data_IF_401013688817
#
_entry.id   IF_401013688817
#
_cell.length_a   1.000
_cell.length_b   1.000
_cell.length_c   1.000
_cell.angle_alpha   90.00
_cell.angle_beta   90.00
_cell.angle_gamma   90.00
#
_symmetry.space_group_name_H-M   'P 1'
#
loop_
_entity.id
_entity.type
_entity.pdbx_description
1 polymer ?
#
# COMPACT_ATOMS: atom_id res chain seq x y z
N UNK A 1 -3.35 12.39 4.08
CA UNK A 1 -3.47 13.99 3.67
C UNK A 1 -4.03 13.86 1.53
N UNK A 2 -4.46 14.95 1.38
CA UNK A 2 -4.65 15.28 -0.04
C UNK A 2 -3.46 15.98 -0.34
N UNK A 3 -2.90 16.41 0.33
CA UNK A 3 -1.26 17.04 0.10
C UNK A 3 -0.46 16.51 -1.09
N UNK A 4 0.05 17.15 -2.02
CA UNK A 4 0.95 17.05 -3.08
C UNK A 4 0.15 16.06 -4.08
N UNK A 5 -1.06 16.46 -4.21
CA UNK A 5 -1.75 15.89 -5.54
C UNK A 5 -1.56 17.39 -6.55
N UNK A 6 -0.79 17.07 -8.13
CA UNK A 6 -0.97 17.60 -8.88
C UNK A 6 -2.10 18.41 -9.77
N UNK A 7 -3.21 17.90 -9.35
CA UNK A 7 -4.83 18.84 -9.95
C UNK A 7 -5.11 20.06 -9.00
N UNK A 8 -5.32 20.31 -10.04
CA UNK A 8 -5.92 22.47 -9.21
C UNK A 8 -6.62 22.03 -8.18
N UNK A 9 -6.62 22.34 -6.91
CA UNK A 9 -7.10 22.57 -5.51
C UNK A 9 -8.29 22.74 -5.77
N UNK A 10 -9.26 23.96 -6.49
CA UNK A 10 -10.96 23.60 -6.82
C UNK A 10 -11.13 22.59 -7.78
N UNK A 11 -10.43 21.77 -8.40
CA UNK A 11 -11.41 20.27 -9.18
C UNK A 11 -10.83 19.27 -8.23
N UNK A 12 -9.79 19.36 -7.03
CA UNK A 12 -9.96 18.23 -5.56
C UNK A 12 -10.84 18.69 -4.80
N UNK A 13 -11.51 19.64 -4.62
CA UNK A 13 -12.72 20.25 -4.08
C UNK A 13 -13.73 19.74 -4.81
N UNK A 14 -14.44 20.10 -5.95
CA UNK A 14 -15.05 19.92 -6.80
C UNK A 14 -15.10 18.25 -7.23
N UNK A 15 -14.34 17.33 -7.10
CA UNK A 15 -14.57 15.78 -6.37
C UNK A 15 -14.82 15.54 -5.27
N UNK A 16 -14.73 16.35 -4.76
CA UNK A 16 -14.84 16.09 -2.86
C UNK A 16 -14.06 14.85 -1.86
N UNK A 17 -15.17 14.81 -0.74
CA UNK A 17 -14.34 13.76 -0.14
C UNK A 17 -14.18 12.22 -0.47
N UNK A 18 -12.86 11.53 0.03
CA UNK A 18 -13.08 10.17 -0.76
C UNK A 18 -11.41 9.49 -0.53
N UNK A 19 -11.25 7.81 0.08
CA UNK A 19 -9.96 8.04 0.12
C UNK A 19 -8.91 7.64 -1.22
N UNK A 20 -7.54 7.99 -0.75
CA UNK A 20 -6.53 7.93 -1.89
C UNK A 20 -5.74 6.64 -1.74
N UNK A 21 -5.99 6.22 -2.86
CA UNK A 21 -5.45 4.31 -2.83
C UNK A 21 -3.97 4.58 -3.64
N UNK A 22 -3.42 3.38 -3.80
CA UNK A 22 -2.07 3.58 -5.03
C UNK A 22 -0.80 3.33 -4.50
N UNK A 23 0.15 4.02 -5.22
CA UNK A 23 2.04 4.35 -4.89
C UNK A 23 2.00 5.50 -3.57
N UNK A 24 1.07 6.73 -3.54
CA UNK A 24 1.14 7.88 -3.10
C UNK A 24 0.72 6.67 -1.22
N UNK A 25 0.17 5.65 -0.92
CA UNK A 25 0.02 5.30 0.35
C UNK A 25 1.55 4.19 0.65
N UNK A 26 2.47 3.95 -0.21
CA UNK A 26 3.14 3.13 0.07
C UNK A 26 4.17 3.26 1.84
N UNK A 27 4.58 4.25 1.60
CA UNK A 27 4.91 4.97 2.84
C UNK A 27 4.48 4.90 4.26
N UNK A 28 3.60 5.73 3.87
CA UNK A 28 2.67 5.66 5.04
C UNK A 28 2.10 4.38 5.84
N UNK A 29 1.60 3.70 4.78
CA UNK A 29 1.17 1.99 5.30
C UNK A 29 2.11 1.35 5.74
N UNK A 30 3.70 1.48 5.01
CA UNK A 30 4.57 0.61 5.89
C UNK A 30 4.95 1.32 7.43
N UNK A 31 4.94 2.31 7.33
CA UNK A 31 5.37 3.36 8.90
C UNK A 31 4.63 2.33 10.17
N UNK A 32 2.48 2.23 9.23
CA UNK A 32 1.54 1.83 10.38
C UNK A 32 1.61 0.35 10.37
N UNK A 33 2.49 -0.25 9.98
CA UNK A 33 2.47 -1.78 9.94
C UNK A 33 3.89 -2.46 11.05
N UNK A 34 4.66 -1.36 10.37
CA UNK A 34 5.44 -1.39 11.82
C UNK A 34 5.56 -0.80 13.36
N UNK A 35 4.48 -0.01 13.09
CA UNK A 35 4.08 1.07 14.48
C UNK A 35 3.14 -0.17 14.92
N UNK A 36 2.43 -0.95 14.67
CA UNK A 36 1.17 -2.00 15.00
C UNK A 36 2.05 -3.22 15.27
N UNK A 37 3.34 -3.70 14.74
CA UNK A 37 4.32 -4.70 14.86
C UNK A 37 4.88 -4.92 16.58
N UNK A 38 5.15 -3.20 16.70
CA UNK A 38 6.05 -3.12 18.19
C UNK A 38 5.11 -3.03 18.67
N UNK A 39 3.46 -2.98 18.78
CA UNK A 39 2.63 -3.03 19.82
C UNK A 39 1.58 -3.74 20.35
N UNK A 40 1.59 -4.96 18.93
CA UNK A 40 0.67 -6.19 18.80
C UNK A 40 1.57 -7.35 19.31
N UNK A 41 0.94 -8.46 20.17
CA UNK A 41 1.92 -10.07 19.95
C UNK A 41 1.84 -10.63 18.95
N UNK A 42 2.87 -11.33 18.66
CA UNK A 42 3.41 -11.83 17.52
C UNK A 42 2.09 -12.59 17.07
N UNK A 43 1.35 -13.35 17.93
CA UNK A 43 0.40 -14.16 17.79
C UNK A 43 -0.78 -13.04 16.96
N UNK A 44 -1.00 -12.27 16.81
CA UNK A 44 -1.94 -11.41 15.72
C UNK A 44 -1.12 -11.37 14.63
N UNK A 45 -1.86 -11.84 13.57
CA UNK A 45 -1.87 -11.44 11.91
C UNK A 45 -2.29 -10.19 11.68
N UNK A 46 -0.73 -9.82 10.79
CA UNK A 46 -0.66 -8.01 10.03
C UNK A 46 -0.99 -8.83 8.84
N UNK A 47 -2.19 -8.04 7.86
CA UNK A 47 -2.31 -8.17 6.50
C UNK A 47 -2.39 -7.12 5.91
N UNK A 48 -1.17 -6.66 5.24
CA UNK A 48 -0.27 -5.47 4.69
C UNK A 48 -1.33 -4.84 3.33
N UNK A 49 -1.97 -3.70 3.47
CA UNK A 49 -1.96 -3.11 2.12
C UNK A 49 -1.82 -1.71 1.70
N UNK A 50 -2.10 -1.14 0.72
CA UNK A 50 -1.63 0.15 0.09
C UNK A 50 0.06 0.20 -0.34
N UNK A 51 -0.33 0.97 -1.44
CA UNK A 51 1.33 0.96 -2.17
C UNK A 51 1.42 0.01 -3.04
N UNK A 52 1.41 -1.45 -2.98
CA UNK A 52 2.02 -2.37 -3.26
C UNK A 52 1.68 -3.16 -5.04
N UNK A 53 2.84 -2.39 -5.82
CA UNK A 53 2.98 -3.15 -7.20
C UNK A 53 4.06 -3.83 -7.25
N UNK A 54 4.97 -4.15 -6.87
CA UNK A 54 6.21 -4.70 -7.37
C UNK A 54 6.66 -6.08 -6.09
N UNK A 55 7.14 -7.01 -6.46
CA UNK A 55 8.06 -8.21 -5.65
C UNK A 55 8.30 -6.43 -4.17
N UNK A 56 9.39 -5.99 -4.86
CA UNK A 56 10.17 -4.71 -3.70
C UNK A 56 9.03 -4.46 -2.50
N UNK A 57 8.31 -3.78 -3.18
CA UNK A 57 7.09 -3.37 -2.47
C UNK A 57 6.58 -4.16 -1.05
N UNK A 58 5.91 -5.81 -1.74
CA UNK A 58 5.56 -7.07 -1.14
C UNK A 58 6.59 -6.91 0.22
N UNK A 59 7.91 -7.66 -0.20
CA UNK A 59 8.69 -7.49 0.24
C UNK A 59 9.31 -6.39 1.40
N UNK A 60 8.90 -5.17 1.41
CA UNK A 60 9.11 -3.86 2.08
C UNK A 60 8.46 -3.81 3.32
N UNK A 61 6.85 -4.57 3.05
CA UNK A 61 5.58 -4.71 3.85
C UNK A 61 6.14 -5.69 4.93
N UNK A 62 6.23 -6.52 4.20
CA UNK A 62 6.86 -8.38 5.23
C UNK A 62 8.02 -7.88 5.98
N UNK A 63 9.19 -7.50 5.89
CA UNK A 63 10.27 -7.19 6.74
C UNK A 63 9.67 -5.84 7.35
N UNK A 64 8.51 -4.89 7.26
CA UNK A 64 7.89 -4.52 8.20
C UNK A 64 7.46 -4.96 9.31
N UNK A 65 7.32 -5.99 9.30
CA UNK A 65 6.55 -7.22 10.03
C UNK A 65 4.74 -7.24 9.91
N UNK A 66 4.62 -7.24 8.61
CA UNK A 66 3.31 -8.22 8.20
C UNK A 66 3.86 -10.20 7.97
N UNK A 67 2.69 -10.49 7.89
CA UNK A 67 2.59 -11.73 7.53
C UNK A 67 1.93 -12.17 6.07
N UNK A 68 1.36 -11.15 5.74
CA UNK A 68 0.49 -11.30 4.56
C UNK A 68 0.73 -9.58 3.72
N UNK A 69 0.61 -9.61 2.44
CA UNK A 69 -0.21 -8.67 1.57
C UNK A 69 -1.15 -8.65 0.54
N UNK A 70 -1.82 -7.61 0.41
CA UNK A 70 -3.14 -7.55 -0.39
C UNK A 70 -2.51 -6.10 -1.35
N UNK A 71 -3.47 -6.76 -2.67
CA UNK A 71 -2.94 -5.94 -3.73
C UNK A 71 -4.68 -5.56 -4.55
N UNK A 72 -4.66 -4.12 -4.70
CA UNK A 72 -5.70 -3.55 -5.40
C UNK A 72 -5.61 -2.72 -6.42
N UNK A 73 -4.79 -1.52 -5.91
CA UNK A 73 -4.49 0.13 -7.02
C UNK A 73 -3.40 -1.08 -8.28
N UNK A 74 -2.54 -1.22 -7.66
CA UNK A 74 -1.17 -2.12 -8.39
C UNK A 74 -2.23 -3.08 -9.48
N UNK A 75 -3.12 -3.63 -8.89
CA UNK A 75 -3.50 -4.97 -9.94
C UNK A 75 -4.31 -4.38 -11.06
N UNK A 76 -4.97 -3.26 -10.46
CA UNK A 76 -5.75 -2.59 -11.55
C UNK A 76 -5.03 -1.91 -12.80
N UNK A 77 -3.58 -1.37 -12.16
CA UNK A 77 -3.29 -0.67 -13.60
C UNK A 77 -2.23 -1.46 -14.17
N UNK A 78 -1.33 -2.45 -13.38
CA UNK A 78 -0.56 -3.49 -14.02
C UNK A 78 -1.29 -4.82 -14.51
N UNK A 79 -2.56 -5.06 -13.84
CA UNK A 79 -3.04 -6.10 -14.56
C UNK A 79 -3.14 -7.41 -14.05
N UNK A 80 -3.53 -8.25 -14.30
CA UNK A 80 -3.44 -9.49 -13.60
C UNK A 80 -2.15 -10.56 -13.41
N UNK A 81 -1.13 -10.46 -14.99
CA UNK A 81 -0.12 -10.64 -14.81
C UNK A 81 1.05 -10.32 -13.80
N UNK A 82 0.37 -9.05 -12.72
CA UNK A 82 1.18 -8.28 -12.04
C UNK A 82 1.62 -9.42 -10.76
N UNK A 83 0.67 -9.96 -10.12
CA UNK A 83 1.19 -11.09 -8.89
C UNK A 83 1.79 -11.95 -9.49
N UNK A 84 1.91 -12.65 -10.80
CA UNK A 84 3.23 -13.65 -11.36
C UNK A 84 4.08 -12.99 -11.95
N UNK A 85 4.58 -11.43 -12.12
CA UNK A 85 5.49 -10.76 -11.84
C UNK A 85 6.58 -10.77 -10.44
N UNK A 86 5.35 -9.68 -9.61
CA UNK A 86 5.64 -9.78 -8.00
C UNK A 86 6.64 -11.30 -7.32
N UNK A 87 5.95 -12.02 -7.80
CA UNK A 87 6.19 -13.55 -7.30
C UNK A 87 7.52 -13.71 -7.33
N UNK A 88 8.15 -13.57 -8.61
CA UNK A 88 9.30 -13.89 -9.01
C UNK A 88 10.61 -13.13 -8.41
N UNK A 89 10.50 -12.15 -8.15
CA UNK A 89 11.13 -11.00 -7.58
C UNK A 89 10.54 -10.84 -5.97
N UNK A 90 10.13 -11.28 -5.20
CA UNK A 90 9.39 -11.58 -3.72
C UNK A 90 10.89 -12.34 -3.30
#
# INVERSE_FOLDING_TARGET
>A
SRDGLRAPKSKVEAIGVGGLSGKVLRERSTEVITYLRARLKDSIAIIAVGGIFTGADAREKLNAGADLVQVWTGFLYEGPAMVRRMLRNL
#
